data_IF_615542097818
#
_entry.id   IF_615542097818
#
_cell.length_a   1.000
_cell.length_b   1.000
_cell.length_c   1.000
_cell.angle_alpha   90.00
_cell.angle_beta   90.00
_cell.angle_gamma   90.00
#
_symmetry.space_group_name_H-M   'P 1'
#
loop_
_entity.id
_entity.type
_entity.pdbx_description
1 polymer ?
#
# COMPACT_ATOMS: atom_id res chain seq x y z
N UNK A 1 8.59 -20.75 10.52
CA UNK A 1 8.09 -19.50 10.50
C UNK A 1 9.13 -18.21 9.67
N UNK A 2 9.80 -18.06 9.75
CA UNK A 2 10.75 -17.24 8.85
C UNK A 2 10.67 -17.75 7.67
N UNK A 3 10.87 -18.19 6.75
CA UNK A 3 10.90 -19.20 5.48
C UNK A 3 9.27 -18.88 4.73
N UNK A 4 8.25 -19.55 5.51
CA UNK A 4 6.95 -19.04 5.73
C UNK A 4 6.87 -17.27 5.66
N UNK A 5 6.81 -16.42 6.00
CA UNK A 5 6.56 -15.45 6.06
C UNK A 5 7.16 -14.35 5.06
N UNK A 6 8.71 -15.34 4.89
CA UNK A 6 9.57 -14.13 3.84
C UNK A 6 9.72 -15.11 2.53
N UNK A 7 9.81 -16.02 2.25
CA UNK A 7 9.77 -16.78 1.12
C UNK A 7 8.59 -17.26 0.79
N UNK A 8 8.11 -18.00 1.24
CA UNK A 8 6.78 -18.58 1.02
C UNK A 8 5.76 -18.19 0.25
N UNK A 9 5.59 -16.24 0.62
CA UNK A 9 4.47 -15.81 -0.06
C UNK A 9 4.73 -14.82 -1.01
N UNK A 10 5.94 -14.53 -1.31
CA UNK A 10 5.99 -13.79 -2.73
C UNK A 10 5.80 -15.04 -3.59
N UNK A 11 6.54 -15.99 -3.34
CA UNK A 11 6.68 -17.52 -3.95
C UNK A 11 4.88 -17.58 -4.56
N UNK A 12 4.07 -17.85 -3.43
CA UNK A 12 2.75 -18.12 -3.91
C UNK A 12 2.36 -16.91 -5.04
N UNK A 13 2.63 -15.39 -5.18
CA UNK A 13 2.41 -14.47 -6.27
C UNK A 13 3.49 -14.47 -7.06
N UNK A 14 4.10 -15.60 -7.17
CA UNK A 14 5.48 -15.65 -8.37
C UNK A 14 6.01 -13.96 -8.38
N UNK A 15 6.45 -13.81 -7.17
CA UNK A 15 7.19 -12.80 -6.69
C UNK A 15 8.80 -13.11 -6.40
N UNK A 16 9.82 -12.24 -6.47
CA UNK A 16 11.02 -12.87 -5.34
C UNK A 16 10.49 -11.37 -4.32
N UNK A 17 11.39 -12.04 -3.17
CA UNK A 17 11.28 -11.29 -2.35
C UNK A 17 11.44 -9.46 -2.28
N UNK A 18 12.26 -9.14 -3.28
CA UNK A 18 12.78 -7.79 -3.53
C UNK A 18 12.10 -7.50 -4.28
N UNK A 19 10.96 -7.58 -5.56
CA UNK A 19 9.99 -7.14 -5.89
C UNK A 19 8.49 -7.07 -5.04
N UNK A 20 8.83 -7.72 -4.64
CA UNK A 20 7.32 -8.15 -3.50
C UNK A 20 7.73 -7.36 -2.02
N UNK A 21 8.79 -6.87 -1.43
CA UNK A 21 9.32 -5.98 -0.68
C UNK A 21 9.03 -4.07 -1.11
N UNK A 22 9.59 -4.37 -2.48
CA UNK A 22 9.52 -2.87 -3.28
C UNK A 22 8.10 -2.73 -3.80
N UNK A 23 7.34 -3.27 -4.14
CA UNK A 23 5.92 -3.43 -4.52
C UNK A 23 5.01 -2.64 -3.26
N UNK A 24 5.24 -3.55 -1.76
CA UNK A 24 4.91 -3.19 -0.69
C UNK A 24 5.15 -1.99 -0.33
N UNK A 25 6.59 -1.45 0.22
CA UNK A 25 6.83 -0.34 0.32
C UNK A 25 6.48 0.96 -0.48
N UNK A 26 6.73 0.26 -1.57
CA UNK A 26 5.55 1.63 -2.99
C UNK A 26 4.34 1.95 -2.10
N UNK A 27 3.30 1.22 -2.03
CA UNK A 27 2.34 1.63 -1.81
C UNK A 27 1.86 2.06 -0.61
N UNK A 28 3.13 1.25 0.67
CA UNK A 28 2.59 1.72 2.35
C UNK A 28 3.25 3.34 2.01
N UNK A 29 4.64 3.65 1.49
CA UNK A 29 5.03 4.90 1.54
C UNK A 29 3.80 6.39 0.78
N UNK A 30 3.14 5.97 0.10
CA UNK A 30 2.26 6.40 -0.96
C UNK A 30 0.91 6.86 0.65
N UNK A 31 0.71 6.08 1.09
CA UNK A 31 -0.28 5.52 2.26
C UNK A 31 0.11 6.44 3.29
N UNK A 32 1.48 6.43 3.78
CA UNK A 32 2.31 6.91 4.58
C UNK A 32 2.10 9.13 4.07
N UNK A 33 2.37 9.00 2.68
CA UNK A 33 2.50 10.43 2.81
C UNK A 33 0.77 11.08 2.69
N UNK A 34 0.03 10.64 2.44
CA UNK A 34 -1.20 10.64 2.44
C UNK A 34 -1.93 11.13 3.97
N UNK A 35 -1.55 10.20 4.45
CA UNK A 35 -1.36 10.19 5.85
C UNK A 35 -1.36 11.73 6.50
N UNK A 36 0.05 12.01 6.09
CA UNK A 36 0.90 13.35 6.57
C UNK A 36 -0.66 14.13 6.11
N UNK A 37 -0.65 14.18 4.78
CA UNK A 37 -1.44 15.75 4.11
C UNK A 37 -2.68 15.55 4.83
N UNK A 38 -3.32 14.64 4.88
CA UNK A 38 -4.63 14.25 5.99
C UNK A 38 -4.39 15.62 7.59
N UNK A 39 -3.41 15.07 8.45
CA UNK A 39 -3.40 15.41 9.04
C UNK A 39 -2.87 16.97 9.54
N UNK A 40 -2.61 17.31 8.30
CA UNK A 40 -1.94 18.59 8.00
C UNK A 40 -3.44 19.58 7.28
N UNK A 41 -4.34 18.86 6.57
CA UNK A 41 -5.88 19.53 6.31
C UNK A 41 -6.51 19.58 7.45
N UNK A 42 -6.66 18.60 8.43
CA UNK A 42 -7.18 18.84 9.96
C UNK A 42 -6.62 19.65 10.65
N UNK A 43 -5.10 20.56 10.87
CA UNK A 43 -4.65 21.35 11.55
C UNK A 43 -4.92 22.69 10.83
N UNK A 44 -5.28 22.57 9.46
CA UNK A 44 -5.27 23.59 8.05
C UNK A 44 -6.39 23.31 7.24
N UNK A 45 -7.61 23.85 7.05
CA UNK A 45 -8.82 23.03 6.66
C UNK A 45 -8.48 23.71 4.95
N UNK A 46 -7.98 24.60 5.24
CA UNK A 46 -7.66 25.14 3.48
C UNK A 46 -6.42 24.51 2.41
N UNK A 47 -5.54 23.38 3.27
CA UNK A 47 -4.45 22.63 2.47
C UNK A 47 -5.49 21.08 2.23
N UNK A 48 -4.75 20.83 1.32
CA UNK A 48 -5.16 19.00 1.14
C UNK A 48 -6.24 18.76 0.68
N UNK A 49 -6.83 19.28 0.99
CA UNK A 49 -8.49 19.39 0.34
C UNK A 49 -9.37 17.56 0.20
N UNK A 50 -8.69 17.17 -1.09
CA UNK A 50 -9.04 16.35 -1.57
C UNK A 50 -7.67 14.81 -1.45
N UNK A 51 -6.33 15.42 -1.07
CA UNK A 51 -5.27 14.57 -0.79
C UNK A 51 -5.44 13.24 -0.58
N UNK A 52 -6.47 13.04 0.69
CA UNK A 52 -6.82 11.61 1.68
C UNK A 52 -7.73 10.68 0.47
N UNK A 53 -8.57 11.40 0.20
CA UNK A 53 -9.72 10.71 -1.15
C UNK A 53 -9.47 10.42 -2.45
N UNK A 54 -8.18 11.30 -2.89
CA UNK A 54 -7.09 10.78 -4.09
C UNK A 54 -6.50 9.77 -3.89
N UNK A 55 -5.84 9.76 -2.66
CA UNK A 55 -4.77 8.68 -2.74
C UNK A 55 -5.19 7.36 -2.42
N UNK A 56 -6.21 7.35 -1.77
CA UNK A 56 -7.53 6.41 -1.26
C UNK A 56 -8.02 5.50 -2.86
N UNK A 57 -8.50 6.42 -3.66
CA UNK A 57 -8.89 5.93 -5.24
C UNK A 57 -8.31 5.64 -5.76
N UNK A 58 -7.06 5.85 -5.75
CA UNK A 58 -5.56 5.73 -6.25
C UNK A 58 -4.72 4.41 -6.42
N UNK A 59 -4.89 4.73 -4.82
CA UNK A 59 -4.43 2.88 -4.19
C UNK A 59 -5.28 1.78 -4.37
N UNK A 60 -6.75 1.82 -4.42
CA UNK A 60 -7.31 1.45 -4.31
C UNK A 60 -7.42 0.72 -6.12
N UNK A 61 -7.11 1.56 -7.02
CA UNK A 61 -7.36 0.92 -8.58
C UNK A 61 -5.94 0.27 -9.04
N UNK A 62 -5.00 0.51 -8.23
CA UNK A 62 -3.47 -0.22 -8.09
C UNK A 62 -3.90 -1.43 -7.37
N UNK A 63 -4.31 -1.47 -6.20
CA UNK A 63 -4.35 -2.69 -5.20
C UNK A 63 -5.48 -3.55 -5.35
N UNK A 64 -6.98 -3.12 -6.13
CA UNK A 64 -7.51 -4.45 -6.42
C UNK A 64 -7.62 -5.33 -7.26
N UNK A 65 -6.99 -5.45 -7.94
CA UNK A 65 -6.69 -6.19 -9.11
C UNK A 65 -5.92 -7.40 -8.50
N UNK A 66 -5.15 -6.74 -7.51
CA UNK A 66 -4.16 -7.92 -6.80
C UNK A 66 -4.91 -8.43 -5.37
N UNK A 67 -5.78 -7.89 -4.65
CA UNK A 67 -6.37 -8.59 -3.79
C UNK A 67 -6.15 -9.87 -3.43
N UNK A 68 -7.08 -10.66 -4.95
CA UNK A 68 -7.06 -12.22 -4.57
C UNK A 68 -5.85 -12.94 -5.20
N UNK A 69 -5.31 -12.53 -5.40
CA UNK A 69 -3.81 -13.58 -5.74
C UNK A 69 -2.97 -13.63 -4.11
N UNK A 70 -3.23 -12.94 -2.87
CA UNK A 70 -3.06 -12.88 -1.83
C UNK A 70 -3.10 -14.31 -1.17
N UNK A 71 -2.92 -15.09 -0.43
CA UNK A 71 -2.80 -16.55 -0.19
C UNK A 71 -3.46 -15.84 1.31
N UNK A 72 -5.03 -16.31 1.67
CA UNK A 72 -5.41 -16.33 2.84
C UNK A 72 -4.43 -16.66 3.91
N UNK A 73 -3.93 -16.75 4.85
CA UNK A 73 -3.44 -17.81 5.65
C UNK A 73 -4.62 -18.17 6.95
#
# INVERSE_FOLDING_TARGET
>A
MFARLFLEHPRCVNETYGEHMGAAFGVGSRMFVASLKCFIHGLIPGLYKTAGSDAIVELHKEIAPRKYDQPTF
#
